data_IF_312556227915
#
_entry.id   IF_312556227915
#
_cell.length_a   1.000
_cell.length_b   1.000
_cell.length_c   1.000
_cell.angle_alpha   90.00
_cell.angle_beta   90.00
_cell.angle_gamma   90.00
#
_symmetry.space_group_name_H-M   'P 1'
#
loop_
_entity.id
_entity.type
_entity.pdbx_description
1 polymer ?
#
# COMPACT_ATOMS: atom_id res chain seq x y z
N UNK A 1 9.38 28.50 10.27
CA UNK A 1 8.41 27.95 9.19
C UNK A 1 8.81 27.56 8.02
N UNK A 2 9.43 28.20 7.40
CA UNK A 2 10.25 27.48 6.06
C UNK A 2 10.35 25.58 5.93
N UNK A 3 11.09 25.35 6.87
CA UNK A 3 11.35 23.65 7.48
C UNK A 3 9.34 23.36 7.82
N UNK A 4 8.91 23.64 8.09
CA UNK A 4 7.85 23.31 8.29
C UNK A 4 6.62 22.78 7.08
N UNK A 5 7.26 24.18 6.38
CA UNK A 5 6.10 23.92 4.93
C UNK A 5 6.98 22.91 3.94
N UNK A 6 8.33 22.83 3.85
CA UNK A 6 9.10 22.04 3.46
C UNK A 6 8.77 20.63 4.05
N UNK A 7 8.27 20.01 5.27
CA UNK A 7 7.78 18.96 5.69
C UNK A 7 6.35 18.86 5.66
N UNK A 8 5.91 19.62 5.75
CA UNK A 8 3.69 19.26 4.61
C UNK A 8 3.98 19.15 3.15
N UNK A 9 4.88 19.57 2.46
CA UNK A 9 5.03 18.98 1.24
C UNK A 9 5.36 18.00 1.03
N UNK A 10 6.67 17.06 1.93
CA UNK A 10 7.31 15.79 1.84
C UNK A 10 5.95 14.89 2.54
N UNK A 11 4.89 15.95 3.59
CA UNK A 11 4.00 14.20 3.67
C UNK A 11 2.88 14.71 2.59
N UNK A 12 2.47 15.19 1.75
CA UNK A 12 1.88 15.62 0.48
C UNK A 12 2.44 14.63 -0.34
N UNK A 13 3.68 14.76 -0.76
CA UNK A 13 4.38 13.68 -1.98
C UNK A 13 4.29 12.51 -1.51
N UNK A 14 4.54 11.94 -0.01
CA UNK A 14 4.48 10.36 0.57
C UNK A 14 3.43 10.01 0.49
N UNK A 15 1.94 11.29 0.44
CA UNK A 15 0.87 10.94 0.14
C UNK A 15 0.10 10.15 -1.06
N UNK A 16 0.76 10.74 -2.22
CA UNK A 16 0.39 10.72 -3.40
C UNK A 16 1.54 9.64 -3.88
N UNK A 17 2.91 9.04 -3.70
CA UNK A 17 3.24 7.92 -3.39
C UNK A 17 2.77 6.92 -3.20
N UNK A 18 2.19 7.22 -1.60
CA UNK A 18 1.33 5.38 -1.27
C UNK A 18 0.08 5.19 -1.86
N UNK A 19 -0.38 6.16 -2.55
CA UNK A 19 -1.81 6.51 -2.73
C UNK A 19 -1.29 5.80 -5.11
N UNK A 20 -0.05 6.30 -5.20
CA UNK A 20 0.26 5.18 -6.20
C UNK A 20 0.38 3.75 -6.00
N UNK A 21 1.14 3.37 -5.18
CA UNK A 21 1.69 2.01 -4.38
C UNK A 21 0.35 1.08 -4.48
N UNK A 22 -0.83 2.01 -3.91
CA UNK A 22 -1.79 1.14 -3.66
C UNK A 22 -2.58 0.81 -4.71
N UNK A 23 -2.34 1.74 -5.82
CA UNK A 23 -3.46 1.56 -6.99
C UNK A 23 -2.77 0.60 -8.08
N UNK A 24 -1.23 0.36 -7.52
CA UNK A 24 -0.32 -0.75 -7.93
C UNK A 24 -0.68 -2.29 -7.43
N UNK A 25 -0.76 -2.06 -6.24
CA UNK A 25 -1.51 -3.45 -5.64
C UNK A 25 -2.95 -3.87 -6.18
N UNK A 26 -3.79 -2.67 -6.35
CA UNK A 26 -5.02 -3.30 -6.52
C UNK A 26 -5.04 -3.34 -8.52
N UNK A 27 -4.06 -3.37 -8.74
CA UNK A 27 -3.62 -3.94 -10.18
C UNK A 27 -3.33 -5.16 -10.31
N UNK A 28 -2.30 -5.58 -9.59
CA UNK A 28 -1.80 -7.05 -9.46
C UNK A 28 -2.77 -7.62 -8.95
N UNK A 29 -3.73 -7.19 -7.88
CA UNK A 29 -4.82 -8.56 -7.51
C UNK A 29 -5.84 -8.49 -8.55
N UNK A 30 -6.09 -7.69 -9.59
CA UNK A 30 -6.88 -7.90 -10.82
C UNK A 30 -6.21 -8.71 -11.51
N UNK A 31 -4.82 -8.37 -11.86
CA UNK A 31 -4.06 -9.32 -12.82
C UNK A 31 -4.40 -10.76 -12.13
N UNK A 32 -4.16 -11.41 -11.04
CA UNK A 32 -3.69 -12.37 -10.13
C UNK A 32 -5.35 -13.14 -10.46
N UNK A 33 -5.93 -12.45 -10.01
CA UNK A 33 -7.69 -13.05 -10.22
C UNK A 33 -8.40 -13.08 -11.65
N UNK A 34 -7.76 -12.37 -12.50
CA UNK A 34 -7.99 -13.00 -13.85
C UNK A 34 -7.31 -14.17 -14.57
N UNK A 35 -5.83 -14.30 -14.07
CA UNK A 35 -5.08 -15.59 -14.24
C UNK A 35 -5.44 -16.62 -13.53
N UNK A 36 -6.11 -16.50 -12.56
CA UNK A 36 -6.97 -17.60 -11.78
C UNK A 36 -8.26 -18.50 -12.77
N UNK A 37 -8.96 -17.04 -12.60
CA UNK A 37 -10.25 -17.49 -13.65
C UNK A 37 -9.95 -18.20 -14.88
N UNK A 38 -8.56 -17.81 -15.51
CA UNK A 38 -8.45 -18.49 -16.70
C UNK A 38 -7.74 -19.76 -16.48
N UNK A 39 -6.66 -20.00 -15.36
CA UNK A 39 -6.55 -21.39 -15.40
C UNK A 39 -8.19 -22.69 -15.19
N UNK A 40 -8.89 -21.83 -14.17
CA UNK A 40 -10.08 -22.32 -14.09
C UNK A 40 -10.89 -22.61 -15.36
N UNK A 41 -10.59 -21.84 -16.43
CA UNK A 41 -11.33 -22.55 -17.62
C UNK A 41 -10.64 -23.05 -18.41
N UNK A 42 -9.50 -23.50 -18.59
CA UNK A 42 -8.38 -24.53 -18.81
C UNK A 42 -8.77 -25.95 -18.30
N UNK A 43 -9.14 -25.81 -17.03
CA UNK A 43 -8.84 -27.10 -16.26
C UNK A 43 -10.18 -27.58 -16.24
N UNK A 44 -11.58 -26.72 -16.20
CA UNK A 44 -12.61 -27.02 -16.57
C UNK A 44 -13.10 -27.80 -17.94
N UNK A 45 -12.34 -26.96 -18.63
CA UNK A 45 -12.73 -27.69 -20.31
C UNK A 45 -11.78 -28.67 -20.56
N UNK A 46 -10.84 -29.25 -20.09
CA UNK A 46 -10.29 -29.96 -19.83
C UNK A 46 -11.27 -31.32 -18.90
N UNK A 47 -11.42 -31.29 -18.28
CA UNK A 47 -12.50 -31.93 -17.35
C UNK A 47 -13.53 -32.84 -18.31
N UNK A 48 -14.15 -31.23 -19.23
CA UNK A 48 -15.49 -31.22 -19.75
C UNK A 48 -15.22 -32.19 -20.83
N UNK A 49 -13.80 -32.30 -21.66
CA UNK A 49 -13.31 -32.71 -23.12
C UNK A 49 -13.19 -33.98 -22.38
N UNK A 50 -12.53 -34.48 -21.18
CA UNK A 50 -12.29 -36.44 -21.04
C UNK A 50 -13.87 -36.92 -20.36
N UNK A 51 -14.46 -36.17 -19.80
CA UNK A 51 -15.61 -36.69 -19.67
C UNK A 51 -16.84 -37.42 -20.84
N UNK A 52 -16.75 -36.26 -21.96
CA UNK A 52 -17.42 -36.17 -22.77
C UNK A 52 -16.71 -37.81 -24.10
N UNK A 53 -15.22 -37.37 -24.37
CA UNK A 53 -14.62 -38.87 -24.66
C UNK A 53 -15.27 -39.63 -23.90
N UNK A 54 -14.86 -40.23 -22.34
CA UNK A 54 -15.50 -41.36 -22.18
C UNK A 54 -16.61 -41.72 -22.34
N UNK A 55 -17.24 -41.07 -22.63
CA UNK A 55 -19.02 -41.47 -22.81
C UNK A 55 -19.21 -41.46 -24.39
N UNK A 56 -18.34 -41.16 -25.18
CA UNK A 56 -17.97 -41.16 -27.04
C UNK A 56 -17.56 -42.54 -27.03
N UNK A 57 -16.60 -43.14 -26.18
CA UNK A 57 -15.72 -43.70 -26.65
C UNK A 57 -16.30 -45.44 -26.29
N UNK A 58 -17.59 -45.31 -26.00
CA UNK A 58 -18.43 -46.86 -25.70
C UNK A 58 -18.91 -46.92 -27.39
N UNK A 59 -19.30 -46.23 -27.66
CA UNK A 59 -19.95 -46.40 -29.49
C UNK A 59 -18.72 -46.07 -30.45
N UNK A 60 -17.93 -47.22 -30.84
CA UNK A 60 -17.17 -47.04 -32.15
C UNK A 60 -16.07 -45.87 -32.26
N UNK A 61 -14.99 -45.54 -31.72
CA UNK A 61 -14.40 -44.67 -31.88
C UNK A 61 -13.46 -45.12 -33.52
N UNK A 62 -13.65 -44.04 -34.39
CA UNK A 62 -12.29 -44.25 -35.71
C UNK A 62 -10.98 -43.79 -34.72
N UNK A 63 -9.87 -44.56 -35.26
CA UNK A 63 -8.78 -44.18 -35.04
C UNK A 63 -7.93 -42.15 -35.58
N UNK A 64 -8.62 -41.69 -36.45
CA UNK A 64 -8.32 -40.51 -36.68
C UNK A 64 -8.26 -39.28 -35.84
N UNK A 65 -9.75 -40.00 -35.16
CA UNK A 65 -10.10 -39.03 -34.18
C UNK A 65 -10.00 -39.30 -33.05
N UNK A 66 -9.51 -40.66 -32.27
CA UNK A 66 -7.95 -40.19 -31.32
C UNK A 66 -6.89 -39.72 -31.59
N UNK A 67 -5.82 -39.90 -32.81
CA UNK A 67 -5.09 -39.05 -32.56
C UNK A 67 -4.96 -37.97 -32.38
N UNK A 68 -6.36 -36.71 -32.79
CA UNK A 68 -6.51 -35.46 -32.64
C UNK A 68 -7.08 -35.37 -31.08
N UNK A 69 -7.74 -36.06 -30.81
CA UNK A 69 -7.99 -35.56 -29.14
C UNK A 69 -6.71 -35.98 -28.64
N UNK A 70 -6.19 -36.50 -28.30
CA UNK A 70 -4.54 -36.87 -27.74
C UNK A 70 -3.66 -35.30 -28.01
N UNK A 71 -3.59 -35.41 -29.09
CA UNK A 71 -3.11 -33.88 -29.74
C UNK A 71 -3.63 -32.80 -29.33
N UNK A 72 -4.61 -32.98 -28.99
CA UNK A 72 -5.66 -31.65 -28.28
C UNK A 72 -4.88 -31.43 -27.15
N UNK A 73 -5.42 -32.28 -26.19
CA UNK A 73 -5.40 -32.41 -25.10
C UNK A 73 -3.79 -32.52 -24.29
N UNK A 74 -2.77 -32.84 -24.81
CA UNK A 74 -1.58 -32.09 -25.25
C UNK A 74 -1.19 -30.84 -25.08
N UNK A 75 -1.64 -30.06 -26.12
CA UNK A 75 -1.83 -28.97 -26.02
C UNK A 75 -2.79 -28.19 -25.12
N UNK A 76 -3.91 -28.55 -24.42
CA UNK A 76 -4.04 -27.79 -23.71
C UNK A 76 -3.39 -28.60 -21.97
N UNK A 77 -2.53 -29.64 -21.81
CA UNK A 77 -1.78 -29.55 -20.55
C UNK A 77 -0.94 -28.13 -20.59
N UNK A 78 0.28 -28.62 -22.14
CA UNK A 78 0.90 -27.57 -22.14
C UNK A 78 0.19 -25.95 -21.70
N UNK A 79 -0.54 -25.16 -22.06
CA UNK A 79 -1.60 -23.72 -21.56
C UNK A 79 -1.34 -24.13 -20.49
N UNK A 80 -2.25 -25.35 -19.63
CA UNK A 80 -2.23 -25.37 -17.86
C UNK A 80 -0.87 -25.22 -17.53
N UNK A 81 0.28 -25.69 -17.95
CA UNK A 81 1.71 -25.53 -17.47
C UNK A 81 2.27 -24.01 -17.68
N UNK A 82 1.94 -23.69 -18.76
CA UNK A 82 2.35 -21.93 -18.77
C UNK A 82 1.27 -21.06 -18.05
N UNK A 83 0.26 -21.54 -18.17
CA UNK A 83 -0.75 -20.52 -17.24
C UNK A 83 -0.42 -20.70 -15.56
N UNK A 84 -0.26 -22.00 -15.21
CA UNK A 84 0.55 -21.78 -14.12
C UNK A 84 2.04 -20.93 -13.48
N UNK A 85 2.71 -20.94 -14.90
CA UNK A 85 3.95 -20.23 -14.98
C UNK A 85 3.21 -18.44 -14.07
N UNK A 86 2.41 -18.03 -14.94
CA UNK A 86 1.70 -16.79 -15.01
C UNK A 86 0.75 -16.19 -13.81
N UNK A 87 0.45 -17.53 -13.41
CA UNK A 87 -0.12 -17.45 -11.66
C UNK A 87 1.05 -16.81 -10.53
N UNK A 88 1.94 -18.09 -10.71
CA UNK A 88 3.24 -17.76 -9.73
C UNK A 88 3.78 -16.24 -10.04
N UNK A 89 4.03 -15.81 -11.26
CA UNK A 89 3.80 -14.49 -11.67
C UNK A 89 3.19 -12.90 -11.40
N UNK A 90 2.29 -13.74 -11.04
CA UNK A 90 0.86 -12.62 -10.51
C UNK A 90 1.62 -12.12 -8.84
N UNK A 91 1.10 -13.84 -8.49
CA UNK A 91 1.79 -14.07 -7.27
C UNK A 91 2.57 -12.93 -6.11
N UNK A 92 4.11 -13.61 -7.20
CA UNK A 92 4.68 -12.61 -6.89
C UNK A 92 4.58 -11.35 -6.66
N UNK A 93 4.11 -10.51 -7.91
CA UNK A 93 3.53 -8.85 -7.99
C UNK A 93 3.14 -8.60 -7.50
N UNK A 94 2.00 -9.64 -6.82
CA UNK A 94 1.22 -9.31 -5.63
C UNK A 94 2.25 -8.87 -4.66
N UNK A 95 2.49 -9.78 -4.10
CA UNK A 95 3.58 -10.05 -2.86
C UNK A 95 4.80 -8.67 -2.66
N UNK A 96 5.41 -8.18 -4.29
CA UNK A 96 5.93 -7.13 -4.70
C UNK A 96 5.39 -5.45 -3.96
N UNK A 97 3.92 -5.44 -4.85
CA UNK A 97 3.50 -4.47 -4.75
C UNK A 97 2.62 -4.17 -3.11
N UNK A 98 2.77 -5.07 -2.35
CA UNK A 98 2.27 -5.48 -1.14
C UNK A 98 3.63 -4.59 -0.39
N UNK A 99 4.69 -5.23 -0.44
CA UNK A 99 5.79 -4.36 0.25
C UNK A 99 6.27 -3.32 0.08
N UNK A 100 5.96 -2.43 -1.51
CA UNK A 100 6.32 -1.43 -1.77
C UNK A 100 5.23 -0.56 -0.69
N UNK A 101 3.78 -0.63 -0.96
CA UNK A 101 2.63 -0.06 -0.13
C UNK A 101 3.36 0.01 1.12
N UNK A 102 3.52 -0.78 2.16
CA UNK A 102 4.02 -1.04 3.45
C UNK A 102 5.30 0.17 3.72
N UNK A 103 5.93 -0.26 2.34
CA UNK A 103 7.28 1.02 2.31
C UNK A 103 7.19 2.47 2.63
N UNK A 104 5.84 2.55 1.59
CA UNK A 104 5.17 4.27 1.37
C UNK A 104 4.73 4.41 2.66
N UNK A 105 3.97 3.53 3.58
CA UNK A 105 3.33 3.89 4.50
C UNK A 105 3.75 4.19 5.80
N UNK A 106 4.73 3.45 6.20
CA UNK A 106 6.24 3.51 6.68
C UNK A 106 7.05 5.10 6.45
N UNK A 107 6.96 5.05 5.53
CA UNK A 107 7.66 6.69 5.14
C UNK A 107 6.80 8.02 5.08
N UNK A 108 4.99 7.80 4.99
CA UNK A 108 4.21 8.77 5.57
C UNK A 108 4.09 8.59 6.91
N UNK A 109 3.95 8.02 7.82
CA UNK A 109 4.14 7.46 9.01
C UNK A 109 5.24 8.33 9.44
N UNK A 110 6.81 8.07 9.33
CA UNK A 110 8.07 9.06 9.77
C UNK A 110 7.58 10.33 9.49
N UNK A 111 7.13 10.77 8.60
CA UNK A 111 6.84 12.13 8.49
C UNK A 111 6.12 12.68 9.19
N UNK A 112 4.42 12.29 9.43
CA UNK A 112 3.97 12.87 10.08
C UNK A 112 4.37 12.68 11.57
N UNK A 113 5.04 11.74 12.29
CA UNK A 113 5.71 11.78 13.50
C UNK A 113 6.63 12.87 13.56
N UNK A 114 7.44 12.84 12.98
CA UNK A 114 8.65 14.23 12.55
C UNK A 114 7.30 15.26 12.80
N UNK A 115 6.66 15.72 12.06
CA UNK A 115 5.76 17.06 11.78
C UNK A 115 5.16 17.51 13.59
N UNK A 116 4.62 16.31 13.95
CA UNK A 116 4.26 16.57 15.37
C UNK A 116 5.26 16.82 16.57
N UNK A 117 6.43 16.51 16.47
CA UNK A 117 7.38 16.46 16.92
C UNK A 117 8.01 17.75 16.77
N UNK A 118 8.25 18.49 15.49
CA UNK A 118 8.59 19.86 15.28
C UNK A 118 7.59 20.53 15.91
N UNK A 119 5.99 20.28 15.65
CA UNK A 119 5.15 20.98 16.03
C UNK A 119 5.12 21.32 17.94
N UNK A 120 5.45 20.36 18.51
CA UNK A 120 5.17 20.36 20.14
C UNK A 120 6.83 20.84 20.80
N UNK A 121 7.66 21.13 19.72
CA UNK A 121 8.74 21.71 19.82
C UNK A 121 8.65 23.33 19.99
N UNK A 122 7.78 23.45 18.46
CA UNK A 122 7.68 25.41 18.65
C UNK A 122 6.65 25.56 19.89
N UNK A 123 5.61 24.94 20.33
CA UNK A 123 4.81 25.45 21.29
C UNK A 123 5.48 25.00 22.18
N UNK A 124 6.09 24.45 22.89
CA UNK A 124 6.87 24.60 24.17
C UNK A 124 7.85 26.19 24.09
N UNK A 125 8.81 26.14 23.03
CA UNK A 125 9.81 27.45 23.04
C UNK A 125 8.35 28.49 22.87
N UNK A 126 7.36 28.48 22.77
CA UNK A 126 6.52 29.80 22.22
C UNK A 126 6.13 29.65 24.17
N UNK A 127 5.46 29.05 24.69
CA UNK A 127 5.34 28.65 26.05
C UNK A 127 6.22 29.07 27.25
N UNK A 128 7.56 28.80 26.66
CA UNK A 128 8.78 29.18 27.90
C UNK A 128 8.77 30.31 27.44
N UNK A 129 9.02 31.53 26.26
CA UNK A 129 8.65 32.88 25.92
C UNK A 129 7.79 33.61 26.49
N UNK A 130 6.76 33.00 26.34
CA UNK A 130 5.60 33.81 27.04
C UNK A 130 5.12 33.81 28.27
N UNK A 131 5.75 32.54 29.28
CA UNK A 131 5.74 32.44 30.78
C UNK A 131 6.84 33.77 30.96
N UNK A 132 8.22 33.71 30.18
CA UNK A 132 9.48 34.65 30.94
C UNK A 132 9.03 35.71 30.67
N UNK A 133 7.98 36.19 29.39
CA UNK A 133 7.68 37.71 29.37
C UNK A 133 6.73 37.88 30.36
N UNK A 134 5.88 37.15 30.82
CA UNK A 134 5.11 37.12 31.94
C UNK A 134 5.43 37.64 33.40
N UNK A 135 6.73 36.60 33.59
CA UNK A 135 7.63 36.43 34.93
C UNK A 135 8.45 37.86 35.14
N UNK A 136 8.88 38.32 33.89
CA UNK A 136 9.30 40.26 33.72
C UNK A 136 8.44 40.84 34.10
N UNK A 137 7.22 41.12 33.42
CA UNK A 137 6.19 42.12 33.60
C UNK A 137 5.72 42.09 35.28
N UNK A 138 5.51 40.86 35.76
CA UNK A 138 4.80 40.77 36.99
C UNK A 138 6.24 41.07 38.40
N UNK A 139 7.72 41.05 37.79
CA UNK A 139 8.48 41.86 38.78
C UNK A 139 8.77 43.29 38.58
N UNK A 140 8.23 44.03 37.77
CA UNK A 140 8.42 45.15 37.20
C UNK A 140 7.29 45.99 38.08
N UNK A 141 5.92 44.98 38.20
CA UNK A 141 4.73 45.64 39.10
C UNK A 141 5.51 45.62 40.57
N UNK A 142 5.87 44.78 40.79
CA UNK A 142 6.39 44.73 41.86
C UNK A 142 7.61 45.49 42.39
N UNK A 143 8.05 45.63 41.99
CA UNK A 143 9.25 46.84 41.58
C UNK A 143 8.58 48.11 42.09
N UNK A 144 7.42 48.55 41.16
CA UNK A 144 6.82 49.83 41.12
C UNK A 144 6.37 49.80 42.17
N UNK A 145 5.59 48.86 42.80
CA UNK A 145 4.64 48.84 43.88
C UNK A 145 5.99 49.15 45.36
N UNK A 146 6.77 48.25 45.19
CA UNK A 146 8.08 48.97 45.94
C UNK A 146 7.95 49.78 46.39
N UNK A 147 8.17 50.65 45.50
CA UNK A 147 8.94 52.34 45.23
C UNK A 147 7.88 52.86 45.43
N UNK A 148 6.50 52.80 45.37
CA UNK A 148 5.51 53.71 45.72
C UNK A 148 4.94 53.14 46.82
N UNK A 149 5.39 52.28 47.49
CA UNK A 149 5.53 52.26 49.06
C UNK A 149 6.55 53.00 49.94
N UNK A 150 7.84 52.99 49.01
CA UNK A 150 8.74 53.66 50.05
C UNK A 150 8.43 55.12 50.32
N UNK A 151 7.82 55.82 48.90
CA UNK A 151 7.74 57.21 48.99
C UNK A 151 6.53 57.37 49.90
N UNK A 152 6.16 56.59 50.06
CA UNK A 152 4.43 56.97 51.12
C UNK A 152 5.16 57.04 52.92
N UNK A 153 6.18 56.86 52.94
CA UNK A 153 6.72 56.85 54.66
C UNK A 153 8.04 57.89 54.64
#
# INVERSE_FOLDING_TARGET
MSALRSLQLAIEMAVAQRDQAQTRLQQAHQAQAFAGAQMQQLTDYLRETEQRWLSGARKSIEPELLHHHYQFVARLIQAIELQDGVLQGTRQRVEIAQQELLKMEQRLASFKQLLQKRLAAIAQRQQRSEQKQMDEFAALLVQRHRKLQAEAI
#
